data_IF_349730897126
#
_entry.id   IF_349730897126
#
_cell.length_a   1.000
_cell.length_b   1.000
_cell.length_c   1.000
_cell.angle_alpha   90.00
_cell.angle_beta   90.00
_cell.angle_gamma   90.00
#
_symmetry.space_group_name_H-M   'P 1'
#
loop_
_entity.id
_entity.type
_entity.pdbx_description
1 polymer ?
#
# COMPACT_ATOMS: atom_id res chain seq x y z
N UNK A 1 3.52 -12.99 -15.74
CA UNK A 1 3.35 -12.98 -14.05
C UNK A 1 2.71 -14.04 -13.36
N UNK A 2 2.88 -16.01 -14.31
CA UNK A 2 2.23 -16.58 -13.27
C UNK A 2 3.23 -17.43 -12.17
N UNK A 3 4.25 -17.64 -12.13
CA UNK A 3 5.34 -18.37 -11.11
C UNK A 3 5.12 -17.18 -9.88
N UNK A 4 4.83 -15.64 -9.93
CA UNK A 4 4.93 -14.90 -8.95
C UNK A 4 3.29 -15.14 -8.46
N UNK A 5 2.21 -15.26 -9.20
CA UNK A 5 1.14 -15.24 -8.79
C UNK A 5 0.46 -16.55 -7.83
N UNK A 6 1.39 -17.15 -8.31
CA UNK A 6 1.24 -18.98 -8.03
C UNK A 6 2.04 -19.28 -6.79
N UNK A 7 2.90 -18.44 -6.46
CA UNK A 7 3.81 -18.40 -5.25
C UNK A 7 2.73 -17.85 -4.38
N UNK A 8 2.34 -16.57 -4.59
CA UNK A 8 1.08 -15.98 -3.31
C UNK A 8 0.57 -16.40 -3.10
N UNK A 9 -0.37 -17.78 -3.76
CA UNK A 9 -1.14 -18.44 -3.43
C UNK A 9 -0.51 -19.40 -2.13
N UNK A 10 0.76 -19.71 -2.06
CA UNK A 10 1.30 -20.78 -1.13
C UNK A 10 1.84 -20.04 -0.06
N UNK A 11 1.20 -18.61 0.35
CA UNK A 11 1.79 -17.72 0.97
C UNK A 11 0.88 -17.46 2.22
N UNK A 12 0.74 -17.29 3.28
CA UNK A 12 0.18 -17.02 4.43
C UNK A 12 -0.81 -15.48 4.03
N UNK A 13 -2.23 -15.84 4.31
CA UNK A 13 -2.65 -14.27 3.78
C UNK A 13 -3.37 -14.02 5.03
N UNK A 14 -3.00 -12.53 5.07
CA UNK A 14 -3.15 -11.73 6.32
C UNK A 14 -4.13 -10.26 5.99
N UNK A 15 -4.96 -10.01 7.01
CA UNK A 15 -6.13 -9.42 7.48
C UNK A 15 -5.09 -8.19 8.37
N UNK A 16 -4.93 -6.78 7.89
CA UNK A 16 -4.23 -5.91 8.38
C UNK A 16 -4.02 -4.52 7.57
N UNK A 17 -4.04 -3.53 8.70
CA UNK A 17 -3.61 -2.38 7.86
C UNK A 17 -2.13 -1.98 7.39
N UNK A 18 -1.99 -2.22 6.16
CA UNK A 18 -0.97 -2.20 5.59
C UNK A 18 -0.27 0.29 4.60
N UNK A 19 0.57 -0.17 4.79
CA UNK A 19 1.08 1.37 4.53
C UNK A 19 1.63 0.94 2.87
N UNK A 20 1.74 1.51 2.24
CA UNK A 20 1.84 2.33 0.83
C UNK A 20 2.60 4.05 0.79
N UNK A 21 3.88 4.02 0.44
CA UNK A 21 4.35 5.59 0.31
C UNK A 21 4.74 5.43 -1.42
N UNK A 22 4.32 6.59 -1.55
CA UNK A 22 4.71 6.82 -3.27
C UNK A 22 5.38 8.23 -3.61
N UNK A 23 6.27 8.83 -4.01
CA UNK A 23 6.87 9.65 -3.62
C UNK A 23 6.31 11.13 -4.61
N UNK A 24 5.25 11.25 -4.89
CA UNK A 24 4.68 11.77 -5.77
C UNK A 24 3.29 12.41 -5.13
N UNK A 25 2.65 13.34 -5.01
CA UNK A 25 1.54 13.94 -4.92
C UNK A 25 0.21 13.57 -5.74
N UNK A 26 -0.32 12.37 -5.36
CA UNK A 26 -1.27 11.97 -6.13
C UNK A 26 -2.40 11.54 -5.59
N UNK A 27 -2.76 12.25 -4.53
CA UNK A 27 -3.90 12.24 -3.79
C UNK A 27 -4.94 12.56 -3.94
N UNK A 28 -5.30 13.94 -4.96
CA UNK A 28 -6.35 15.09 -5.46
C UNK A 28 -7.27 13.76 -6.69
N UNK A 29 -6.33 12.61 -7.19
CA UNK A 29 -6.75 11.59 -7.71
C UNK A 29 -7.50 10.57 -7.05
N UNK A 30 -8.24 10.97 -6.23
CA UNK A 30 -8.93 10.35 -5.09
C UNK A 30 -10.05 10.80 -4.66
N UNK A 31 -11.11 10.07 -5.09
CA UNK A 31 -12.23 11.24 -4.52
C UNK A 31 -13.21 9.99 -3.29
N UNK A 32 -13.55 10.50 -2.22
CA UNK A 32 -14.42 9.70 -1.49
C UNK A 32 -15.63 8.95 -2.14
N UNK A 33 -15.32 7.34 -1.55
CA UNK A 33 -16.32 6.26 -2.38
C UNK A 33 -15.91 5.79 -3.90
N UNK A 34 -15.00 6.49 -4.38
CA UNK A 34 -14.46 6.15 -5.76
C UNK A 34 -14.03 4.61 -5.30
N UNK A 35 -14.63 4.18 -6.23
CA UNK A 35 -13.94 2.68 -6.38
C UNK A 35 -12.50 2.53 -7.32
N UNK A 36 -10.96 2.22 -6.94
CA UNK A 36 -9.66 1.85 -7.46
C UNK A 36 -9.77 0.41 -7.95
N UNK A 37 -9.50 0.18 -8.86
CA UNK A 37 -8.57 -1.10 -9.53
C UNK A 37 -7.42 -0.55 -9.51
N UNK A 38 -6.18 -1.53 -8.59
CA UNK A 38 -4.71 -1.57 -8.86
C UNK A 38 -4.05 -2.48 -9.99
N UNK A 39 -3.83 -2.45 -11.14
CA UNK A 39 -3.83 -3.22 -12.30
C UNK A 39 -1.86 -3.83 -11.65
N UNK A 40 -1.49 -3.29 -11.18
CA UNK A 40 -0.11 -4.19 -10.98
C UNK A 40 -0.26 -4.30 -9.47
N UNK A 41 1.10 -5.73 -9.45
CA UNK A 41 1.60 -5.76 -7.83
C UNK A 41 1.88 -4.80 -6.94
N UNK A 42 1.45 -4.24 -5.60
CA UNK A 42 1.78 -3.56 -4.65
C UNK A 42 2.89 -4.41 -3.77
N UNK A 43 3.94 -3.54 -3.93
CA UNK A 43 4.48 -3.61 -2.19
C UNK A 43 3.77 -2.84 -1.27
N UNK A 44 3.69 -3.14 0.04
CA UNK A 44 3.09 -2.47 0.94
C UNK A 44 4.18 -2.90 2.36
N UNK A 45 4.22 -2.42 3.71
CA UNK A 45 4.41 -2.71 4.88
C UNK A 45 3.34 -2.20 6.11
N UNK A 46 3.49 -3.33 7.24
CA UNK A 46 2.81 -3.61 8.09
C UNK A 46 3.31 -2.47 8.64
N UNK A 47 4.67 -1.99 9.25
CA UNK A 47 5.24 -0.73 9.54
C UNK A 47 5.00 0.12 8.62
N UNK A 48 4.34 1.37 10.28
CA UNK A 48 4.65 3.28 8.90
C UNK A 48 6.31 3.66 9.04
N UNK A 49 7.17 3.11 10.22
CA UNK A 49 8.02 3.28 10.46
C UNK A 49 9.03 3.10 8.85
N UNK A 50 8.92 1.87 8.03
CA UNK A 50 9.30 1.40 7.16
C UNK A 50 9.04 2.31 5.67
N UNK A 51 7.78 2.82 5.35
CA UNK A 51 7.27 3.62 5.04
C UNK A 51 7.88 5.30 4.73
N UNK A 52 7.55 5.63 6.67
CA UNK A 52 8.56 7.05 6.26
C UNK A 52 9.39 7.13 5.82
N UNK A 53 10.81 6.00 6.37
CA UNK A 53 11.69 5.83 5.83
C UNK A 53 11.72 6.17 4.29
N UNK A 54 10.75 4.85 3.33
CA UNK A 54 11.10 4.84 2.46
C UNK A 54 10.88 6.65 1.45
N UNK A 55 9.78 7.43 1.94
CA UNK A 55 9.70 8.29 1.64
C UNK A 55 10.81 9.65 2.27
N UNK A 56 11.45 9.64 3.21
CA UNK A 56 12.48 10.40 3.59
C UNK A 56 11.60 11.52 4.06
N UNK A 57 12.34 12.71 3.80
CA UNK A 57 12.25 14.46 3.60
C UNK A 57 11.03 14.77 1.89
N UNK A 58 10.79 13.75 1.77
CA UNK A 58 9.88 14.05 0.25
C UNK A 58 8.71 14.95 0.35
N UNK A 59 8.75 16.38 0.76
CA UNK A 59 7.57 16.98 1.22
C UNK A 59 6.18 16.97 -0.31
N UNK A 60 6.47 16.37 -1.23
CA UNK A 60 5.32 16.12 -2.20
C UNK A 60 4.90 14.71 -2.48
N UNK A 61 4.84 13.59 -1.46
CA UNK A 61 4.37 12.21 -1.45
C UNK A 61 2.75 11.81 -1.16
N UNK A 62 2.01 11.08 -1.75
CA UNK A 62 1.10 10.32 -0.90
C UNK A 62 1.18 9.28 -0.17
N UNK A 63 0.48 8.75 0.79
CA UNK A 63 0.76 7.75 1.61
C UNK A 63 -0.78 7.40 1.88
N UNK A 64 -0.56 5.86 1.15
CA UNK A 64 -1.59 5.10 1.79
C UNK A 64 -1.63 4.80 2.45
N UNK A 65 -3.21 4.69 3.42
CA UNK A 65 -3.07 3.44 4.76
C UNK A 65 -4.41 2.38 3.65
N UNK A 66 -4.10 1.12 3.85
CA UNK A 66 -4.73 0.28 3.38
C UNK A 66 -5.15 -0.47 4.44
N UNK A 67 -6.71 -1.03 4.61
CA UNK A 67 -7.77 -1.89 5.17
C UNK A 67 -7.32 -3.08 4.02
N UNK A 68 -6.16 -3.94 4.38
CA UNK A 68 -5.91 -5.00 3.42
C UNK A 68 -6.88 -6.47 4.16
N UNK A 69 -7.18 -7.24 3.26
CA UNK A 69 -8.39 -8.15 3.48
C UNK A 69 -7.59 -9.76 2.87
N UNK A 70 -6.69 -9.35 1.77
CA UNK A 70 -6.11 -10.78 0.90
C UNK A 70 -4.92 -10.04 0.77
N UNK A 71 -4.04 -9.58 1.90
CA UNK A 71 -2.19 -9.06 2.02
C UNK A 71 -1.95 -10.73 1.86
N UNK A 72 -0.51 -10.72 1.10
CA UNK A 72 0.46 -11.47 1.52
C UNK A 72 1.73 -11.01 2.48
N UNK A 73 1.70 -11.67 3.38
CA UNK A 73 3.13 -11.76 4.10
C UNK A 73 3.83 -12.70 3.05
N UNK A 74 5.03 -11.86 2.99
CA UNK A 74 6.65 -12.65 2.54
C UNK A 74 7.86 -12.53 3.21
N UNK A 75 7.50 -12.33 4.72
CA UNK A 75 8.46 -13.05 5.42
C UNK A 75 9.00 -13.96 5.28
N UNK A 76 10.65 -14.23 5.49
CA UNK A 76 11.64 -15.59 4.98
C UNK A 76 11.27 -15.56 3.15
N UNK A 77 11.05 -14.84 2.58
CA UNK A 77 11.50 -14.51 1.33
C UNK A 77 11.71 -13.41 0.88
N UNK A 78 11.45 -12.16 1.23
CA UNK A 78 11.80 -11.22 1.16
C UNK A 78 13.42 -10.59 1.52
N UNK A 79 14.24 -9.61 0.05
CA UNK A 79 15.45 -9.42 0.39
C UNK A 79 15.35 -8.50 2.37
N UNK A 80 14.36 -7.82 2.54
CA UNK A 80 14.17 -6.78 3.93
C UNK A 80 13.46 -7.85 4.61
N UNK A 81 13.76 -8.49 5.58
CA UNK A 81 13.01 -9.19 6.52
C UNK A 81 12.69 -8.01 7.17
N UNK A 82 13.26 -6.57 7.29
CA UNK A 82 13.31 -5.56 8.76
C UNK A 82 11.70 -4.93 7.98
N UNK A 83 11.44 -5.35 6.53
CA UNK A 83 10.33 -3.95 6.54
C UNK A 83 8.84 -4.57 6.07
N UNK A 84 8.76 -5.75 6.91
CA UNK A 84 7.22 -6.38 7.30
C UNK A 84 6.15 -6.52 5.95
N UNK A 85 7.00 -6.73 5.01
CA UNK A 85 6.63 -6.94 3.59
C UNK A 85 5.06 -7.46 3.64
N UNK A 86 4.36 -6.49 2.89
CA UNK A 86 2.63 -7.26 2.54
C UNK A 86 2.48 -7.29 0.84
N UNK A 87 2.51 -7.98 0.63
CA UNK A 87 2.47 -8.10 -0.90
C UNK A 87 0.71 -8.11 -1.42
N UNK A 88 -0.04 -7.14 -1.85
CA UNK A 88 -1.40 -7.00 -2.74
C UNK A 88 -1.23 -7.46 -4.40
N UNK A 89 -2.43 -8.37 -5.02
CA UNK A 89 -2.07 -8.57 -5.73
C UNK A 89 -2.81 -7.69 -6.83
N UNK A 90 -2.11 -8.01 -8.20
CA UNK A 90 -2.91 -7.20 -9.41
C UNK A 90 -4.41 -7.85 -9.07
N UNK A 91 -5.08 -6.36 -9.67
CA UNK A 91 -6.26 -6.40 -9.90
C UNK A 91 -6.85 -6.35 -8.35
N UNK A 92 -5.86 -5.78 -7.14
CA UNK A 92 -6.77 -5.72 -5.88
C UNK A 92 -7.42 -4.64 -6.25
N UNK A 93 -9.09 -4.31 -5.99
CA UNK A 93 -9.90 -3.19 -5.65
C UNK A 93 -10.12 -2.88 -4.58
N UNK A 94 -9.93 -1.30 -4.53
CA UNK A 94 -10.21 -0.62 -3.02
C UNK A 94 -11.32 0.44 -3.22
N UNK A 95 -11.52 0.72 -2.35
CA UNK A 95 -13.22 1.65 -2.00
C UNK A 95 -12.15 3.11 -1.53
N UNK A 96 -12.59 4.17 -1.55
CA UNK A 96 -11.66 5.11 -0.92
C UNK A 96 -12.47 5.64 0.03
N UNK A 97 -11.94 5.46 1.48
CA UNK A 97 -13.32 5.82 2.65
C UNK A 97 -14.01 6.64 2.03
N UNK A 98 -12.76 7.87 2.53
CA UNK A 98 -12.81 9.47 2.52
C UNK A 98 -12.42 10.47 2.08
N UNK A 99 -12.54 11.29 2.10
CA UNK A 99 -11.77 12.19 1.12
C UNK A 99 -9.78 12.31 1.51
N UNK A 100 -9.27 12.84 0.75
CA UNK A 100 -7.78 12.59 0.82
C UNK A 100 -7.39 13.65 2.00
N UNK A 101 -6.51 13.14 2.74
CA UNK A 101 -6.16 14.33 3.88
C UNK A 101 -4.71 15.01 3.81
N UNK A 102 -5.02 16.14 3.44
CA UNK A 102 -4.05 16.98 3.07
C UNK A 102 -3.24 17.29 4.36
N UNK A 103 -2.01 17.61 4.16
CA UNK A 103 -0.62 17.71 4.99
C UNK A 103 -0.05 18.93 5.37
N UNK A 104 0.23 19.38 5.84
CA UNK A 104 1.00 20.71 5.56
C UNK A 104 2.40 21.32 4.98
N UNK A 105 2.80 19.58 5.05
CA UNK A 105 4.60 19.40 4.16
C UNK A 105 3.81 19.87 2.51
N UNK A 106 2.90 19.59 2.04
CA UNK A 106 1.92 19.06 0.31
C UNK A 106 2.16 17.61 0.49
N UNK A 107 2.15 16.51 1.56
CA UNK A 107 1.81 15.51 1.02
C UNK A 107 0.65 15.21 1.41
N UNK A 108 0.02 14.18 0.89
CA UNK A 108 -1.55 13.55 1.11
C UNK A 108 -1.28 12.48 1.71
N UNK A 109 -2.91 12.12 2.62
CA UNK A 109 -3.17 10.58 2.73
C UNK A 109 -4.44 9.98 2.47
N UNK A 110 -4.27 9.40 1.91
CA UNK A 110 -5.38 8.46 1.00
C UNK A 110 -5.86 6.98 2.15
N UNK A 111 -6.81 7.01 2.52
CA UNK A 111 -7.75 5.80 3.26
C UNK A 111 -8.02 4.92 2.10
N UNK A 112 -7.89 3.86 2.17
CA UNK A 112 -8.47 2.50 1.18
C UNK A 112 -9.02 1.50 2.09
N UNK A 113 -10.00 1.16 1.87
CA UNK A 113 -10.91 0.10 2.22
C UNK A 113 -11.24 -1.43 1.30
#
# INVERSE_FOLDING_TARGET
MKLFDTALDKLPTVKEAVWRGVPIDIGKNFDKNQIVTWWSVNSCSSSPNVIKNFLGDNKKSTLFLIEAINGKKISGYTEYESEDEVILRMGTEFRVKGDPLAQSNSSCIVHLI
#
